data_IF_309917234577
#
_entry.id   IF_309917234577
#
_cell.length_a   1.000
_cell.length_b   1.000
_cell.length_c   1.000
_cell.angle_alpha   90.00
_cell.angle_beta   90.00
_cell.angle_gamma   90.00
#
_symmetry.space_group_name_H-M   'P 1'
#
loop_
_entity.id
_entity.type
_entity.pdbx_description
1 polymer ?
#
# COMPACT_ATOMS: atom_id res chain seq x y z
N UNK A 1 -2.59 -51.32 -9.50
CA UNK A 1 -2.66 -52.01 -8.42
C UNK A 1 -3.10 -51.03 -7.01
N UNK A 2 -3.87 -51.18 -6.24
CA UNK A 2 -4.53 -50.64 -5.43
C UNK A 2 -3.54 -50.10 -4.23
N UNK A 3 -2.47 -49.65 -4.23
CA UNK A 3 -1.55 -49.05 -2.89
C UNK A 3 -2.46 -49.30 -1.16
N UNK A 4 -3.27 -49.26 -1.16
CA UNK A 4 -3.97 -49.68 0.06
C UNK A 4 -4.52 -50.88 0.47
N UNK A 5 -4.38 -51.98 -0.74
CA UNK A 5 -4.69 -52.98 -0.68
C UNK A 5 -3.63 -53.90 -0.40
N UNK A 6 -2.54 -53.36 -0.62
CA UNK A 6 -0.97 -53.74 -0.90
C UNK A 6 -0.49 -53.71 0.59
N UNK A 7 -1.05 -52.19 1.43
CA UNK A 7 -0.77 -51.96 2.71
C UNK A 7 -1.63 -52.75 3.92
N UNK A 8 -2.83 -53.02 3.50
CA UNK A 8 -3.78 -53.93 3.89
C UNK A 8 -3.11 -55.81 4.38
N UNK A 9 -2.44 -56.23 2.79
CA UNK A 9 -2.06 -57.09 2.90
C UNK A 9 -0.93 -57.64 3.53
N UNK A 10 0.41 -56.14 3.76
CA UNK A 10 1.59 -56.67 4.51
C UNK A 10 1.16 -56.57 6.14
N UNK A 11 0.04 -55.42 6.28
CA UNK A 11 -0.21 -55.61 7.85
C UNK A 11 -0.78 -57.31 8.24
N UNK A 12 -1.48 -57.75 7.36
CA UNK A 12 -1.99 -59.02 7.45
C UNK A 12 -0.52 -60.41 8.12
N UNK A 13 0.24 -59.68 7.52
CA UNK A 13 2.06 -60.80 7.51
C UNK A 13 2.59 -60.66 8.74
N UNK A 14 2.24 -59.97 9.89
CA UNK A 14 2.79 -59.75 10.88
C UNK A 14 3.07 -61.16 11.33
N UNK A 15 4.59 -61.29 12.08
CA UNK A 15 4.88 -62.17 12.92
C UNK A 15 4.17 -64.05 11.60
N UNK A 16 4.20 -63.92 10.54
CA UNK A 16 4.20 -64.62 9.70
C UNK A 16 5.45 -65.24 9.09
N UNK A 17 6.32 -64.66 9.00
CA UNK A 17 7.55 -65.40 8.72
C UNK A 17 8.60 -65.17 9.93
N UNK A 18 9.28 -66.75 9.72
CA UNK A 18 10.05 -66.73 11.23
C UNK A 18 11.86 -66.67 10.63
N UNK A 19 12.14 -66.15 9.11
CA UNK A 19 13.38 -65.83 8.56
C UNK A 19 14.10 -64.54 9.24
N UNK A 20 15.08 -64.50 10.05
CA UNK A 20 15.84 -63.55 10.34
C UNK A 20 15.81 -62.57 9.49
N UNK A 21 15.58 -61.15 10.09
CA UNK A 21 15.01 -59.77 8.89
C UNK A 21 13.94 -59.98 8.37
N UNK A 22 12.95 -60.81 8.32
CA UNK A 22 11.67 -60.98 7.62
C UNK A 22 10.26 -59.50 7.96
N UNK A 23 10.88 -59.17 9.24
CA UNK A 23 10.06 -58.64 9.85
C UNK A 23 10.38 -56.90 9.39
N UNK A 24 11.98 -57.21 9.72
CA UNK A 24 12.60 -55.80 9.19
C UNK A 24 12.14 -55.60 7.88
N UNK A 25 11.88 -56.57 6.83
CA UNK A 25 11.77 -56.07 5.85
C UNK A 25 10.60 -55.98 5.23
N UNK A 26 9.64 -55.95 6.04
CA UNK A 26 8.28 -56.03 6.42
C UNK A 26 7.69 -54.57 6.94
N UNK A 27 8.39 -54.17 7.55
CA UNK A 27 8.08 -53.04 8.07
C UNK A 27 8.62 -51.93 7.06
N UNK A 28 9.97 -52.09 6.41
CA UNK A 28 10.44 -51.08 5.21
C UNK A 28 9.52 -51.32 4.04
N UNK A 29 9.14 -52.25 3.40
CA UNK A 29 7.97 -52.13 2.74
C UNK A 29 6.77 -51.34 2.77
N UNK A 30 6.43 -51.74 4.21
CA UNK A 30 4.64 -50.92 4.28
C UNK A 30 5.18 -49.52 4.50
N UNK A 31 6.80 -49.36 5.26
CA UNK A 31 6.28 -47.69 5.40
C UNK A 31 6.89 -46.64 3.55
N UNK A 32 7.50 -47.67 2.83
CA UNK A 32 7.74 -47.15 1.40
C UNK A 32 6.26 -47.31 0.96
N UNK A 33 5.06 -48.14 1.15
CA UNK A 33 3.92 -48.11 0.15
C UNK A 33 3.53 -47.00 0.97
N UNK A 34 3.45 -46.69 2.18
CA UNK A 34 2.80 -45.73 3.16
C UNK A 34 3.05 -44.02 2.24
N UNK A 35 4.11 -44.00 2.22
CA UNK A 35 5.27 -42.96 1.05
C UNK A 35 4.11 -42.61 0.20
N UNK A 36 4.03 -44.06 -0.45
CA UNK A 36 3.43 -43.91 -2.13
C UNK A 36 2.18 -43.65 -1.92
N UNK A 37 1.62 -44.36 -1.28
CA UNK A 37 0.14 -43.75 -0.63
C UNK A 37 -0.01 -42.24 -0.30
N UNK A 38 0.91 -41.61 0.17
CA UNK A 38 0.66 -40.48 0.68
C UNK A 38 1.81 -39.22 -0.52
N UNK A 39 1.86 -39.85 -1.63
CA UNK A 39 2.31 -39.17 -3.00
C UNK A 39 1.17 -39.54 -3.95
N UNK A 40 0.02 -40.70 -3.60
CA UNK A 40 -1.20 -41.04 -4.71
C UNK A 40 -2.24 -39.84 -4.36
N UNK A 41 -2.28 -39.36 -3.18
CA UNK A 41 -3.06 -37.99 -3.07
C UNK A 41 -2.07 -36.67 -3.91
N UNK A 42 -2.90 -36.78 -5.41
CA UNK A 42 -2.32 -36.22 -6.67
C UNK A 42 -1.66 -34.84 -6.44
N UNK A 43 -1.09 -34.48 -7.89
CA UNK A 43 -0.21 -33.56 -8.62
C UNK A 43 -0.76 -31.93 -8.22
N UNK A 44 -2.16 -32.08 -7.47
CA UNK A 44 -2.61 -30.51 -6.47
C UNK A 44 -2.19 -30.19 -5.50
N UNK A 45 -1.59 -31.29 -4.85
CA UNK A 45 -0.88 -30.74 -3.03
C UNK A 45 0.69 -31.26 -3.26
N UNK A 46 1.47 -31.67 -3.91
CA UNK A 46 2.79 -31.44 -4.22
C UNK A 46 3.29 -30.35 -4.83
N UNK A 47 2.65 -29.23 -5.64
CA UNK A 47 2.99 -28.38 -5.73
C UNK A 47 2.70 -26.84 -4.75
N UNK A 48 1.83 -27.16 -3.41
CA UNK A 48 1.71 -26.70 -2.44
C UNK A 48 3.26 -27.02 -1.29
N UNK A 49 3.31 -28.14 -1.66
CA UNK A 49 4.32 -28.58 -0.45
C UNK A 49 5.82 -28.21 -1.16
N UNK A 50 6.25 -28.16 -2.28
CA UNK A 50 7.96 -27.30 -2.65
C UNK A 50 7.45 -25.59 -2.74
N UNK A 51 6.08 -25.21 -2.95
CA UNK A 51 6.37 -23.54 -2.57
C UNK A 51 6.32 -23.53 -0.86
N UNK A 52 5.77 -24.43 0.10
CA UNK A 52 6.01 -24.13 1.37
C UNK A 52 7.88 -24.23 1.66
N UNK A 53 8.19 -25.06 0.76
CA UNK A 53 9.51 -25.47 1.51
C UNK A 53 10.41 -24.04 0.66
N UNK A 54 10.41 -23.62 -0.02
CA UNK A 54 10.88 -22.14 -0.81
C UNK A 54 10.66 -21.74 0.18
N UNK A 55 9.63 -21.14 0.72
CA UNK A 55 9.04 -20.38 1.45
C UNK A 55 9.80 -20.27 3.25
N UNK A 56 10.14 -21.39 3.32
CA UNK A 56 10.71 -21.26 4.53
C UNK A 56 12.61 -21.31 4.45
N UNK A 57 12.69 -21.91 3.62
CA UNK A 57 14.10 -21.45 3.21
C UNK A 57 14.51 -20.09 2.79
N UNK A 58 13.60 -19.67 2.38
CA UNK A 58 13.37 -18.05 2.28
C UNK A 58 13.71 -17.36 3.66
N UNK A 59 12.55 -17.68 4.15
CA UNK A 59 12.52 -17.03 6.13
C UNK A 59 13.51 -17.61 6.94
N UNK A 60 15.02 -18.22 6.30
CA UNK A 60 15.84 -18.60 7.14
C UNK A 60 17.03 -17.46 6.47
N UNK A 61 16.98 -16.83 5.38
CA UNK A 61 17.93 -15.74 4.96
C UNK A 61 18.04 -14.58 6.04
N UNK A 62 19.11 -13.54 5.79
CA UNK A 62 19.12 -12.67 6.33
C UNK A 62 18.11 -11.77 5.42
N UNK A 63 17.74 -10.74 6.26
CA UNK A 63 16.66 -9.52 5.68
C UNK A 63 17.05 -9.32 4.67
N UNK A 64 18.12 -8.61 4.31
CA UNK A 64 18.38 -8.15 3.04
C UNK A 64 18.87 -9.11 1.97
N UNK A 65 18.86 -10.26 1.72
CA UNK A 65 19.07 -11.73 1.10
C UNK A 65 17.71 -11.64 0.76
N UNK A 66 17.18 -12.04 1.42
CA UNK A 66 15.31 -12.51 1.41
C UNK A 66 15.00 -10.94 0.44
N UNK A 67 15.03 -10.15 0.71
CA UNK A 67 14.12 -9.46 -0.27
C UNK A 67 14.96 -8.90 -1.73
N UNK A 68 15.83 -9.42 -1.75
CA UNK A 68 16.57 -9.92 -3.33
C UNK A 68 16.45 -11.26 -3.74
N UNK A 69 16.19 -11.99 -3.11
CA UNK A 69 15.74 -12.84 -3.77
C UNK A 69 13.92 -13.24 -3.96
N UNK A 70 13.74 -12.00 -3.04
CA UNK A 70 11.75 -12.40 -3.49
C UNK A 70 11.63 -11.42 -4.28
N UNK A 71 12.63 -10.37 -4.87
CA UNK A 71 12.70 -9.78 -6.32
C UNK A 71 13.08 -10.50 -7.78
N UNK A 72 13.82 -11.43 -7.09
CA UNK A 72 14.18 -12.06 -8.46
C UNK A 72 13.54 -12.85 -8.70
N UNK A 73 13.02 -13.61 -7.41
CA UNK A 73 11.79 -14.77 -8.05
C UNK A 73 10.39 -14.39 -8.35
N UNK A 74 10.19 -12.75 -8.28
CA UNK A 74 9.43 -11.85 -8.89
C UNK A 74 9.71 -11.39 -10.31
N UNK A 75 10.89 -11.11 -10.83
CA UNK A 75 10.74 -11.13 -12.09
C UNK A 75 10.82 -12.05 -13.11
N UNK A 76 10.90 -13.41 -12.52
CA UNK A 76 10.50 -14.49 -13.07
C UNK A 76 9.08 -15.03 -13.59
N UNK A 77 8.55 -14.22 -12.80
CA UNK A 77 6.87 -14.76 -13.24
C UNK A 77 6.35 -12.89 -13.57
N UNK A 78 7.63 -12.32 -14.45
CA UNK A 78 6.50 -11.26 -14.37
C UNK A 78 5.59 -10.84 -15.84
N UNK A 79 5.35 -11.36 -16.46
CA UNK A 79 4.72 -11.76 -17.62
C UNK A 79 3.36 -12.89 -17.10
N UNK A 80 3.77 -13.85 -16.54
CA UNK A 80 2.36 -14.76 -15.59
C UNK A 80 1.47 -13.99 -14.90
N UNK A 81 2.53 -13.05 -13.84
CA UNK A 81 1.85 -12.38 -13.10
C UNK A 81 0.77 -11.22 -13.46
N UNK A 82 0.97 -10.70 -14.69
CA UNK A 82 0.60 -9.90 -15.21
C UNK A 82 -0.91 -10.29 -16.29
N UNK A 83 -0.87 -11.54 -16.40
CA UNK A 83 -2.08 -12.15 -16.64
C UNK A 83 -2.73 -13.06 -15.31
N UNK A 84 -2.28 -13.69 -14.36
CA UNK A 84 -2.58 -14.10 -13.57
C UNK A 84 -3.46 -13.01 -12.20
N UNK A 85 -3.04 -12.11 -12.44
CA UNK A 85 -3.70 -10.92 -11.15
C UNK A 85 -4.82 -10.51 -12.18
N UNK A 86 -6.57 -10.22 -11.38
CA UNK A 86 -7.32 -10.02 -11.72
C UNK A 86 -8.43 -10.86 -11.87
N UNK A 87 -8.21 -11.91 -12.03
CA UNK A 87 -9.23 -12.88 -12.55
C UNK A 87 -10.78 -13.91 -10.45
N UNK A 88 -8.87 -14.03 -10.10
CA UNK A 88 -10.10 -14.92 -8.85
C UNK A 88 -10.42 -13.85 -7.68
N UNK A 89 -9.62 -12.89 -7.59
CA UNK A 89 -9.63 -11.64 -6.08
C UNK A 89 -11.38 -10.72 -6.78
N UNK A 90 -11.52 -10.37 -7.90
CA UNK A 90 -12.68 -9.66 -8.33
C UNK A 90 -14.13 -10.70 -8.37
N UNK A 91 -13.85 -11.91 -8.82
CA UNK A 91 -14.93 -12.96 -9.15
C UNK A 91 -15.65 -13.33 -7.65
N UNK A 92 -15.01 -13.26 -6.45
CA UNK A 92 -15.28 -13.93 -5.93
C UNK A 92 -15.40 -12.73 -4.02
N UNK A 93 -15.53 -11.76 -4.30
CA UNK A 93 -15.46 -10.62 -3.27
C UNK A 93 -14.48 -10.67 -2.17
N UNK A 94 -13.59 -11.69 -2.08
CA UNK A 94 -12.71 -11.99 -0.59
C UNK A 94 -11.65 -11.13 -0.86
N UNK A 95 -11.38 -9.64 -0.41
CA UNK A 95 -10.24 -8.98 -0.82
C UNK A 95 -9.42 -9.23 0.71
N UNK A 96 -9.34 -10.46 1.36
CA UNK A 96 -8.19 -11.29 1.69
C UNK A 96 -7.16 -11.33 1.07
N UNK A 97 -6.46 -10.52 0.73
CA UNK A 97 -5.04 -10.15 -0.24
C UNK A 97 -4.65 -9.22 -0.94
N UNK A 98 -5.28 -7.71 -0.60
CA UNK A 98 -5.12 -6.23 -1.21
C UNK A 98 -3.68 -6.49 -0.54
N UNK A 99 -2.67 -6.03 -0.87
CA UNK A 99 -1.66 -5.20 -0.34
C UNK A 99 -2.08 -4.14 -0.05
N UNK A 100 -2.35 -3.28 1.36
CA UNK A 100 -3.06 -1.86 1.06
C UNK A 100 -1.88 -1.20 0.41
N UNK A 101 -2.78 -0.75 -0.72
CA UNK A 101 -1.80 0.23 -1.39
C UNK A 101 -1.47 1.61 -0.60
N UNK A 102 -0.29 1.97 -1.09
CA UNK A 102 0.44 3.48 -0.03
C UNK A 102 -1.09 4.18 -0.53
N UNK A 103 -1.69 5.19 0.15
CA UNK A 103 -2.15 6.21 0.10
C UNK A 103 -1.63 6.99 -0.49
N UNK A 104 -2.02 7.89 -1.23
CA UNK A 104 -2.17 9.07 -2.04
C UNK A 104 -2.06 10.40 -1.25
N UNK A 105 -1.00 11.11 -1.20
CA UNK A 105 -1.71 12.76 -0.70
C UNK A 105 -2.39 13.36 -1.51
N UNK A 106 -3.19 13.92 -1.44
CA UNK A 106 -4.02 14.84 -1.93
C UNK A 106 -4.53 16.24 -0.96
N UNK A 107 -4.16 17.39 -1.70
CA UNK A 107 -4.61 19.05 -1.45
C UNK A 107 -6.05 18.43 -0.70
N UNK A 108 -6.05 19.48 0.64
CA UNK A 108 -7.24 19.65 1.36
C UNK A 108 -8.39 19.97 0.54
N UNK A 109 -8.75 20.78 -0.29
CA UNK A 109 -9.74 21.83 -1.61
C UNK A 109 -10.02 20.29 -2.97
N UNK A 110 -8.86 19.06 -2.74
CA UNK A 110 -9.24 18.54 -4.16
C UNK A 110 -9.45 17.18 -2.70
N UNK A 111 -9.22 17.11 -2.03
CA UNK A 111 -9.86 16.02 -0.49
C UNK A 111 -11.57 16.57 -0.52
N UNK A 112 -11.93 17.89 -0.61
CA UNK A 112 -12.87 18.08 -0.34
C UNK A 112 -14.10 17.70 -1.35
N UNK A 113 -13.16 18.43 -2.75
CA UNK A 113 -14.03 17.50 -3.88
C UNK A 113 -14.45 16.04 -4.14
N UNK A 114 -13.20 15.51 -3.68
CA UNK A 114 -13.19 13.83 -4.06
C UNK A 114 -14.69 13.79 -2.93
N UNK A 115 -14.88 14.04 -1.65
CA UNK A 115 -15.86 13.66 -1.19
C UNK A 115 -17.34 14.20 -1.71
N UNK A 116 -16.87 15.44 -2.21
CA UNK A 116 -18.79 15.83 -2.54
C UNK A 116 -19.25 14.88 -4.41
N UNK A 117 -18.01 14.69 -4.67
CA UNK A 117 -17.88 13.90 -6.17
C UNK A 117 -18.58 12.26 -5.05
N UNK A 118 -18.34 11.55 -4.58
CA UNK A 118 -18.50 10.78 -3.80
C UNK A 118 -20.11 10.85 -3.30
N UNK A 119 -20.79 11.82 -3.34
CA UNK A 119 -21.78 11.63 -2.88
C UNK A 119 -23.24 11.96 -4.20
N UNK A 120 -22.11 12.38 -5.58
CA UNK A 120 -23.14 12.30 -6.78
C UNK A 120 -22.51 11.46 -7.57
N UNK A 121 -21.17 10.56 -8.15
CA UNK A 121 -21.03 9.48 -8.80
C UNK A 121 -20.69 8.34 -8.68
N UNK A 122 -20.99 7.39 -8.90
CA UNK A 122 -21.71 6.01 -8.68
C UNK A 122 -20.13 5.25 -9.12
N UNK A 123 -19.12 5.65 -10.01
CA UNK A 123 -18.42 5.03 -10.70
C UNK A 123 -17.11 6.10 -11.12
N UNK A 124 -16.12 5.86 -11.58
CA UNK A 124 -14.98 6.23 -12.04
C UNK A 124 -15.42 7.06 -13.00
N UNK A 125 -16.09 7.03 -14.06
CA UNK A 125 -16.53 7.44 -15.11
C UNK A 125 -17.32 8.34 -15.12
N UNK A 126 -18.78 8.62 -14.39
CA UNK A 126 -19.11 9.54 -13.86
C UNK A 126 -18.21 10.28 -12.70
N UNK A 127 -17.15 10.02 -12.29
CA UNK A 127 -16.05 11.12 -11.55
C UNK A 127 -15.29 11.90 -12.45
N UNK A 128 -15.02 11.19 -13.60
CA UNK A 128 -14.43 12.21 -14.79
C UNK A 128 -15.13 13.59 -15.74
N UNK A 129 -16.23 12.91 -15.43
CA UNK A 129 -17.82 13.83 -16.10
C UNK A 129 -18.15 15.01 -14.63
N UNK A 130 -17.75 14.59 -13.55
CA UNK A 130 -17.77 15.55 -12.39
C UNK A 130 -17.95 16.88 -12.57
N UNK A 131 -17.95 17.83 -12.53
CA UNK A 131 -17.11 19.19 -12.39
C UNK A 131 -16.96 20.12 -11.63
N UNK A 132 -15.58 20.66 -11.85
CA UNK A 132 -14.78 21.40 -10.99
C UNK A 132 -15.77 22.23 -9.90
N UNK A 133 -15.82 22.20 -8.71
CA UNK A 133 -17.00 23.35 -7.67
C UNK A 133 -16.12 24.62 -7.55
N UNK A 134 -14.73 24.59 -7.84
CA UNK A 134 -13.75 25.81 -7.58
C UNK A 134 -12.59 25.79 -8.44
N UNK A 135 -12.29 27.01 -9.20
CA UNK A 135 -11.10 27.09 -9.54
C UNK A 135 -9.72 26.43 -8.94
N UNK A 136 -9.68 26.73 -7.91
CA UNK A 136 -8.69 25.89 -7.13
C UNK A 136 -8.42 24.70 -7.45
N UNK A 137 -9.52 24.03 -7.33
CA UNK A 137 -9.73 22.50 -7.91
C UNK A 137 -9.25 22.45 -9.78
N UNK A 138 -9.62 22.94 -10.36
CA UNK A 138 -9.49 23.28 -11.37
C UNK A 138 -8.20 23.47 -12.19
N UNK A 139 -7.17 24.25 -11.79
CA UNK A 139 -5.63 24.95 -11.35
C UNK A 139 -5.00 23.31 -10.88
N UNK A 140 -5.48 23.03 -9.69
CA UNK A 140 -4.59 21.44 -9.66
C UNK A 140 -4.51 20.40 -10.60
N UNK A 141 -6.02 20.47 -11.40
CA UNK A 141 -5.73 19.27 -12.49
C UNK A 141 -5.27 19.72 -13.98
N UNK A 142 -4.36 21.01 -13.91
CA UNK A 142 -3.47 21.73 -14.88
C UNK A 142 -2.38 21.23 -14.84
N UNK A 143 -2.16 20.38 -13.36
CA UNK A 143 -0.26 19.91 -13.38
C UNK A 143 0.03 18.54 -13.62
N UNK A 144 0.81 18.32 -13.61
CA UNK A 144 1.28 17.06 -14.36
C UNK A 144 0.68 15.57 -13.52
N UNK A 145 -0.29 15.04 -14.04
CA UNK A 145 -0.75 13.67 -13.16
C UNK A 145 -1.50 13.75 -11.81
N UNK A 146 -2.26 14.57 -11.97
CA UNK A 146 -3.45 14.95 -11.19
C UNK A 146 -4.62 14.12 -11.46
N UNK A 147 -4.92 13.56 -12.37
CA UNK A 147 -5.90 12.64 -12.62
C UNK A 147 -5.96 11.26 -11.89
N UNK A 148 -4.43 10.55 -12.40
CA UNK A 148 -4.33 9.42 -11.69
C UNK A 148 -3.87 9.37 -10.08
N UNK A 149 -3.52 10.99 -9.35
CA UNK A 149 -3.94 10.40 -8.10
C UNK A 149 -5.40 10.83 -7.69
N UNK A 150 -6.41 11.57 -8.03
CA UNK A 150 -7.58 11.48 -7.79
C UNK A 150 -8.08 10.16 -7.90
N UNK A 151 -8.03 9.82 -9.04
CA UNK A 151 -8.34 7.96 -9.41
C UNK A 151 -7.76 6.97 -8.21
N UNK A 152 -7.18 6.91 -8.05
CA UNK A 152 -5.89 6.40 -6.54
C UNK A 152 -6.46 6.82 -5.47
N UNK A 153 -7.08 7.74 -5.08
CA UNK A 153 -7.52 8.57 -4.00
C UNK A 153 -9.28 7.84 -3.91
N UNK A 154 -9.37 8.17 -4.61
CA UNK A 154 -10.97 7.24 -4.84
C UNK A 154 -11.12 6.06 -4.93
N UNK A 155 -9.96 5.47 -5.26
CA UNK A 155 -10.18 3.95 -5.22
C UNK A 155 -9.71 3.01 -4.27
N UNK A 156 -8.35 3.40 -3.77
CA UNK A 156 -7.78 2.95 -2.80
C UNK A 156 -7.75 3.99 -1.14
N UNK A 157 -8.29 4.93 -1.20
CA UNK A 157 -8.20 6.04 -0.55
C UNK A 157 -6.70 6.85 -0.23
N UNK A 158 -6.98 7.92 0.56
CA UNK A 158 -5.99 9.02 0.66
C UNK A 158 -5.80 9.39 1.80
N UNK A 159 -4.78 10.48 2.09
CA UNK A 159 -4.54 11.01 3.42
C UNK A 159 -4.34 12.77 2.55
N UNK A 160 -4.52 13.46 3.64
CA UNK A 160 -4.61 14.88 3.25
C UNK A 160 -3.45 15.57 3.68
N UNK A 161 -2.85 16.17 2.68
CA UNK A 161 -1.99 17.04 2.79
C UNK A 161 -1.98 18.12 3.86
N UNK A 162 -1.03 18.23 4.71
CA UNK A 162 -1.05 18.86 5.68
C UNK A 162 -0.76 20.67 5.24
N UNK A 163 -1.44 21.32 5.40
CA UNK A 163 -1.36 22.71 5.07
C UNK A 163 -0.23 23.42 5.14
N UNK A 164 0.79 23.99 4.15
CA UNK A 164 2.32 24.19 5.21
C UNK A 164 1.62 25.60 5.63
N UNK A 165 2.26 25.96 6.82
CA UNK A 165 2.36 27.40 7.63
C UNK A 165 3.51 28.21 7.18
N UNK A 166 3.29 29.06 7.12
CA UNK A 166 4.51 30.11 7.34
C UNK A 166 4.38 31.57 8.53
N UNK A 167 5.99 31.13 9.05
CA UNK A 167 5.87 32.38 10.01
C UNK A 167 6.59 33.62 8.79
N UNK A 168 6.19 34.94 8.59
CA UNK A 168 6.65 35.94 7.85
C UNK A 168 7.08 37.05 9.09
N UNK A 169 8.69 36.91 8.56
CA UNK A 169 9.44 38.20 9.59
C UNK A 169 10.32 39.18 8.41
N UNK A 170 10.37 40.74 8.01
CA UNK A 170 10.76 41.20 7.69
C UNK A 170 12.58 41.28 8.78
N UNK A 171 13.13 41.29 7.38
CA UNK A 171 14.56 41.40 7.83
C UNK A 171 14.70 42.40 8.68
N UNK A 172 14.22 43.40 9.08
CA UNK A 172 14.11 44.68 10.48
C UNK A 172 13.97 43.48 11.81
N UNK A 173 13.44 42.37 11.92
CA UNK A 173 12.94 41.08 13.06
C UNK A 173 11.39 41.94 13.25
N UNK A 174 10.89 42.68 12.47
CA UNK A 174 9.41 43.08 12.62
C UNK A 174 8.34 41.85 12.05
N UNK A 175 8.06 41.04 12.97
CA UNK A 175 7.04 40.15 12.96
C UNK A 175 5.58 40.01 12.57
N UNK A 176 5.27 39.24 11.65
CA UNK A 176 3.62 39.42 11.15
C UNK A 176 3.34 38.72 11.69
N UNK A 177 1.82 39.76 12.49
CA UNK A 177 0.74 39.60 13.54
C UNK A 177 -0.36 39.42 13.18
N UNK A 178 -1.81 38.98 13.54
CA UNK A 178 -2.97 39.30 13.30
C UNK A 178 -3.47 39.81 14.50
N UNK A 179 -4.51 40.86 13.90
CA UNK A 179 -4.97 42.01 14.96
C UNK A 179 -5.81 40.80 15.90
N UNK A 180 -5.97 41.82 17.08
CA UNK A 180 -6.67 41.06 18.33
C UNK A 180 -8.41 40.84 17.67
N UNK A 181 -9.04 41.61 16.57
CA UNK A 181 -9.72 41.69 15.70
C UNK A 181 -10.52 40.18 14.58
N UNK A 182 -9.26 39.90 14.78
CA UNK A 182 -8.98 38.73 13.57
C UNK A 182 -8.91 39.13 12.42
N UNK A 183 -8.79 40.22 11.70
CA UNK A 183 -9.42 40.85 10.62
C UNK A 183 -8.17 41.10 9.81
N UNK A 184 -7.45 41.07 10.02
CA UNK A 184 -5.87 41.97 9.56
C UNK A 184 -4.88 40.95 9.91
N UNK A 185 -3.92 41.26 9.08
CA UNK A 185 -2.59 40.41 9.21
C UNK A 185 -2.03 42.30 8.85
N UNK A 186 -0.95 42.47 9.65
CA UNK A 186 0.40 43.26 9.62
C UNK A 186 1.53 43.23 10.07
N UNK A 187 2.81 44.06 10.15
CA UNK A 187 4.05 43.62 10.96
C UNK A 187 4.05 44.48 11.66
N UNK A 188 4.21 43.58 12.94
CA UNK A 188 4.33 44.54 14.63
C UNK A 188 5.51 45.28 14.57
N UNK A 189 5.47 46.31 14.93
CA UNK A 189 7.25 47.09 15.50
C UNK A 189 7.72 46.49 17.23
N UNK A 190 6.68 45.61 17.53
CA UNK A 190 6.89 44.62 18.39
C UNK A 190 7.53 43.66 18.48
N UNK A 191 8.93 43.41 17.99
CA UNK A 191 9.97 42.06 17.72
C UNK A 191 9.95 41.46 18.52
N UNK A 192 9.10 41.44 19.55
CA UNK A 192 8.78 40.50 20.97
C UNK A 192 7.47 39.69 20.30
N UNK A 193 6.49 40.31 19.67
CA UNK A 193 5.24 39.89 19.41
C UNK A 193 5.39 38.45 19.20
N UNK A 194 4.54 37.42 19.46
CA UNK A 194 4.30 36.03 18.97
C UNK A 194 3.70 36.65 17.35
N UNK A 195 4.72 35.49 16.51
CA UNK A 195 4.43 35.85 14.97
C UNK A 195 3.44 34.86 14.71
N UNK A 196 2.37 35.39 13.68
CA UNK A 196 1.11 34.64 13.03
C UNK A 196 1.95 33.64 12.25
N UNK A 197 1.19 32.21 12.57
CA UNK A 197 1.15 31.45 11.09
C UNK A 197 0.38 31.19 10.30
N UNK A 198 0.65 32.03 9.50
CA UNK A 198 -0.49 32.39 8.14
C UNK A 198 -0.69 30.80 7.35
N UNK A 199 -1.16 30.69 6.24
CA UNK A 199 -1.12 29.37 5.06
C UNK A 199 -0.79 30.44 4.22
N UNK A 200 -0.61 30.08 3.11
CA UNK A 200 -0.40 31.12 1.96
C UNK A 200 -1.44 31.41 1.53
N UNK A 201 -2.41 30.72 1.63
CA UNK A 201 -3.94 31.37 1.16
C UNK A 201 -4.18 32.06 2.10
N UNK A 202 -4.14 32.32 3.12
CA UNK A 202 -4.22 33.63 3.89
C UNK A 202 -3.37 34.99 3.97
N UNK A 203 -2.36 34.19 3.27
CA UNK A 203 -1.34 35.94 3.26
C UNK A 203 -1.78 36.45 1.66
N UNK A 204 -1.98 35.33 0.95
CA UNK A 204 -2.71 36.16 -0.64
C UNK A 204 -3.79 36.94 -0.51
N UNK A 205 -5.04 35.76 0.20
CA UNK A 205 -5.72 37.14 0.51
C UNK A 205 -6.03 38.07 1.47
N UNK A 206 -5.81 38.26 2.36
CA UNK A 206 -4.30 39.40 3.21
C UNK A 206 -3.93 40.47 2.00
N UNK A 207 -3.61 39.99 0.88
CA UNK A 207 -2.59 40.93 -0.12
C UNK A 207 -1.88 40.95 0.37
N UNK A 208 -0.91 40.00 1.23
CA UNK A 208 0.81 39.83 1.58
C UNK A 208 1.33 38.85 0.59
N UNK A 209 0.86 38.26 -0.37
CA UNK A 209 1.16 37.34 -1.46
C UNK A 209 2.78 37.86 -1.50
N UNK A 210 3.06 39.16 -1.95
CA UNK A 210 4.13 39.53 -2.38
C UNK A 210 5.42 39.25 -1.33
N UNK A 211 5.01 38.75 -0.35
CA UNK A 211 6.04 38.33 0.92
C UNK A 211 7.04 37.22 0.26
N UNK A 212 6.40 36.31 -1.07
CA UNK A 212 7.15 35.09 -1.20
C UNK A 212 8.56 35.45 -2.33
N UNK A 213 8.08 36.65 -2.83
CA UNK A 213 9.02 37.43 -4.04
C UNK A 213 10.10 38.72 -3.59
N UNK A 214 9.76 38.97 -2.28
CA UNK A 214 10.47 39.55 -2.09
C UNK A 214 12.04 38.97 -0.76
N UNK A 215 12.97 39.50 -1.28
CA UNK A 215 14.06 39.51 -0.54
C UNK A 215 14.59 39.98 0.70
N UNK A 216 13.60 40.89 0.62
CA UNK A 216 13.31 41.75 2.06
C UNK A 216 12.59 41.25 3.31
N UNK A 217 12.24 39.94 3.11
CA UNK A 217 11.52 38.93 4.03
C UNK A 217 12.27 37.92 4.03
N UNK A 218 11.83 36.87 5.44
CA UNK A 218 12.10 35.61 6.20
C UNK A 218 11.45 35.36 6.14
N UNK A 219 10.94 34.10 5.41
CA UNK A 219 10.05 32.89 5.46
C UNK A 219 10.22 31.36 5.74
N UNK A 220 10.28 31.37 6.97
CA UNK A 220 10.23 29.68 7.61
C UNK A 220 8.92 29.05 7.63
N UNK A 221 9.37 27.84 6.72
CA UNK A 221 7.88 26.70 6.47
C UNK A 221 7.92 26.16 8.15
N UNK A 222 6.80 26.11 8.42
CA UNK A 222 6.32 25.24 10.05
C UNK A 222 5.26 24.98 9.71
N UNK A 223 5.45 23.42 10.42
CA UNK A 223 3.90 22.37 10.82
C UNK A 223 2.86 23.21 11.86
#
# INVERSE_FOLDING_TARGET
MNVQRLIEKYKKLEGVWDAEGAELARQIFLEDLKQLDESEIGYADEAPRYVKNILARLRELPLHDREVWLKAIMSEFEQDFSRAKWREGYEQGKIEGMVEREKVKVPRFVAEWIEEARKACKDVVELFEFDFTNDEVRKWFMQERPFDLVVRAWLDGYEVEEEKRYLVTLKNRQPLVKSQSGSTLYFSQDITARNYKGTQKELEEAGLGWVFDCEGVEIEEVE
#
